data_IF_548633620919
#
_entry.id   IF_548633620919
#
_cell.length_a   1.000
_cell.length_b   1.000
_cell.length_c   1.000
_cell.angle_alpha   90.00
_cell.angle_beta   90.00
_cell.angle_gamma   90.00
#
_symmetry.space_group_name_H-M   'P 1'
#
loop_
_entity.id
_entity.type
_entity.pdbx_description
1 polymer ?
#
# COMPACT_ATOMS: atom_id res chain seq x y z
N UNK A 1 19.87 9.49 -0.07
CA UNK A 1 20.97 9.89 0.66
C UNK A 1 20.51 10.51 1.77
N UNK A 2 20.41 10.51 3.06
CA UNK A 2 20.76 10.46 4.42
C UNK A 2 20.50 11.83 4.58
N UNK A 3 18.94 12.58 4.96
CA UNK A 3 19.49 13.81 5.28
C UNK A 3 20.08 13.92 7.16
N UNK A 4 21.06 13.64 6.79
CA UNK A 4 21.92 14.71 7.84
C UNK A 4 21.60 16.05 8.70
N UNK A 5 20.82 16.10 9.46
CA UNK A 5 20.56 17.71 10.31
C UNK A 5 22.05 18.40 10.28
N UNK A 6 22.23 19.15 9.13
CA UNK A 6 23.28 20.37 9.28
C UNK A 6 23.61 21.32 10.45
N UNK A 7 24.26 21.81 10.45
CA UNK A 7 24.54 23.11 11.70
C UNK A 7 23.54 24.04 11.43
N UNK A 8 23.51 24.09 10.24
CA UNK A 8 22.49 25.84 9.84
C UNK A 8 20.85 25.38 10.24
N UNK A 9 20.78 23.38 10.14
CA UNK A 9 19.61 23.18 10.37
C UNK A 9 19.15 23.14 11.74
N UNK A 10 19.95 22.57 12.43
CA UNK A 10 19.78 22.83 14.14
C UNK A 10 19.27 23.64 14.59
N UNK A 11 20.56 24.81 14.00
CA UNK A 11 20.34 26.45 14.91
C UNK A 11 18.99 26.74 14.41
N UNK A 12 19.01 26.51 13.24
CA UNK A 12 17.15 27.55 12.86
C UNK A 12 16.14 27.14 13.69
N UNK A 13 16.34 24.98 14.26
CA UNK A 13 15.36 24.64 14.86
C UNK A 13 15.72 25.16 16.26
N UNK A 14 16.48 25.44 16.56
CA UNK A 14 17.02 25.95 17.66
C UNK A 14 16.29 27.66 18.21
N UNK A 15 16.49 28.10 16.82
CA UNK A 15 15.50 29.24 16.83
C UNK A 15 13.76 29.46 16.68
N UNK A 16 13.48 28.23 16.43
CA UNK A 16 12.24 28.23 16.14
C UNK A 16 11.60 27.79 17.67
N UNK A 17 12.27 26.88 18.35
CA UNK A 17 11.62 26.82 19.69
C UNK A 17 11.94 27.28 20.65
N UNK A 18 13.14 28.22 20.44
CA UNK A 18 13.32 29.32 21.26
C UNK A 18 12.22 30.23 21.38
N UNK A 19 11.99 31.01 19.62
CA UNK A 19 11.04 31.42 19.61
C UNK A 19 9.60 31.13 20.28
N UNK A 20 9.50 30.11 19.45
CA UNK A 20 7.90 29.14 20.32
C UNK A 20 8.00 29.05 21.79
N UNK A 21 8.91 29.04 22.61
CA UNK A 21 9.03 28.71 23.86
C UNK A 21 8.94 30.44 24.61
N UNK A 22 9.30 31.56 23.81
CA UNK A 22 9.82 32.64 24.61
C UNK A 22 9.16 33.93 23.89
N UNK A 23 8.49 33.77 23.08
CA UNK A 23 7.82 34.64 21.87
C UNK A 23 8.81 35.79 21.62
N UNK A 24 9.78 35.66 21.75
CA UNK A 24 10.82 36.57 21.34
C UNK A 24 11.72 36.17 20.17
N UNK A 25 11.59 37.04 19.26
CA UNK A 25 12.47 36.95 17.65
C UNK A 25 14.11 37.00 18.11
N UNK A 26 14.55 36.03 18.47
CA UNK A 26 16.24 35.97 18.87
C UNK A 26 17.03 35.73 17.78
N UNK A 27 17.29 37.17 17.48
CA UNK A 27 18.92 37.35 16.63
C UNK A 27 19.83 37.17 17.49
N UNK A 28 20.15 35.51 17.52
CA UNK A 28 21.42 34.94 18.30
C UNK A 28 22.76 34.27 16.94
N UNK A 29 23.57 35.25 17.23
CA UNK A 29 24.76 35.40 15.90
C UNK A 29 25.29 34.36 16.18
N UNK A 30 25.31 33.55 17.24
CA UNK A 30 26.14 32.65 17.51
C UNK A 30 25.61 31.18 18.52
N UNK A 31 26.04 30.12 18.01
CA UNK A 31 25.48 28.65 18.84
C UNK A 31 25.21 28.93 20.30
N UNK A 32 26.59 29.57 21.22
CA UNK A 32 26.58 29.22 22.37
C UNK A 32 25.69 30.12 22.95
N UNK A 33 25.28 31.63 22.39
CA UNK A 33 23.86 31.92 22.78
C UNK A 33 22.65 31.59 23.05
N UNK A 34 22.43 30.87 21.57
CA UNK A 34 21.11 30.15 21.32
C UNK A 34 21.07 29.50 22.64
N UNK A 35 22.42 28.46 23.21
CA UNK A 35 22.59 27.36 24.18
C UNK A 35 22.36 27.63 25.25
N UNK A 36 22.50 28.97 25.93
CA UNK A 36 22.36 29.80 26.78
C UNK A 36 20.94 30.08 27.01
N UNK A 37 20.22 30.69 26.08
CA UNK A 37 18.72 30.65 25.95
C UNK A 37 18.36 29.69 26.35
N UNK A 38 18.28 28.69 25.54
CA UNK A 38 17.69 27.54 25.82
C UNK A 38 17.66 27.07 27.10
N UNK A 39 19.07 26.87 27.51
CA UNK A 39 18.61 26.73 29.51
C UNK A 39 18.41 27.16 30.26
N UNK A 40 18.37 28.90 29.79
CA UNK A 40 17.45 29.45 30.42
C UNK A 40 16.05 29.34 30.42
N UNK A 41 15.38 29.50 29.17
CA UNK A 41 14.22 28.94 29.35
C UNK A 41 13.80 27.64 29.72
N UNK A 42 14.59 26.53 29.80
CA UNK A 42 14.54 25.50 30.66
C UNK A 42 14.27 25.30 32.17
N UNK A 43 15.27 26.90 32.46
CA UNK A 43 15.05 27.63 34.15
C UNK A 43 13.64 27.81 34.61
N UNK A 44 13.28 28.79 33.65
CA UNK A 44 11.76 28.99 33.54
C UNK A 44 10.80 28.62 33.71
N UNK A 45 10.98 26.71 33.08
CA UNK A 45 9.83 26.06 33.34
C UNK A 45 10.13 25.65 31.73
N UNK A 46 9.69 24.28 31.41
CA UNK A 46 9.98 23.03 31.05
C UNK A 46 9.08 22.83 29.54
N UNK A 47 7.10 23.21 30.14
CA UNK A 47 6.71 23.10 29.16
C UNK A 47 6.66 23.88 28.15
N UNK A 48 6.68 25.22 28.30
CA UNK A 48 6.88 26.21 26.75
C UNK A 48 8.02 25.67 26.30
N UNK A 49 8.93 24.70 25.88
CA UNK A 49 9.98 24.10 25.45
C UNK A 49 9.55 23.04 24.66
N UNK A 50 8.76 22.32 25.70
CA UNK A 50 8.01 20.61 25.49
C UNK A 50 7.51 21.17 24.17
N UNK A 51 6.22 22.50 24.59
CA UNK A 51 5.40 22.62 23.43
C UNK A 51 5.84 22.83 22.40
N UNK A 52 6.69 23.83 22.05
CA UNK A 52 7.20 24.08 21.00
C UNK A 52 7.90 22.64 20.40
N UNK A 53 8.82 22.00 20.72
CA UNK A 53 9.69 21.05 20.16
C UNK A 53 8.66 19.80 19.53
N UNK A 54 7.44 19.68 20.33
CA UNK A 54 6.16 19.15 19.72
C UNK A 54 5.85 19.96 18.81
N UNK A 55 5.32 21.04 18.82
CA UNK A 55 5.02 21.47 16.74
C UNK A 55 6.29 21.22 16.00
N UNK A 56 7.09 21.62 16.38
CA UNK A 56 8.24 21.20 15.70
C UNK A 56 8.26 19.73 15.19
N UNK A 57 8.32 18.92 16.10
CA UNK A 57 8.20 17.80 15.86
C UNK A 57 6.85 16.87 15.04
N UNK A 58 5.96 17.91 14.88
CA UNK A 58 4.78 17.51 14.08
C UNK A 58 4.88 18.16 12.86
N UNK A 59 5.37 19.26 12.62
CA UNK A 59 5.83 19.69 11.36
C UNK A 59 6.80 19.16 10.56
N UNK A 60 8.08 18.31 10.86
CA UNK A 60 9.01 17.89 10.68
C UNK A 60 8.65 16.51 10.22
N UNK A 61 7.56 15.39 10.73
CA UNK A 61 7.07 14.42 10.55
C UNK A 61 7.10 14.24 9.11
N UNK A 62 6.11 15.07 8.37
CA UNK A 62 5.90 15.48 7.33
C UNK A 62 6.62 15.65 6.59
N UNK A 63 7.97 16.31 6.18
CA UNK A 63 8.96 16.45 5.43
C UNK A 63 10.36 15.41 5.38
N UNK A 64 10.65 14.82 6.51
CA UNK A 64 11.18 13.82 6.23
C UNK A 64 11.23 12.27 6.38
N UNK A 65 11.24 11.61 5.05
CA UNK A 65 11.20 10.03 5.01
C UNK A 65 12.82 9.48 5.06
N UNK A 66 13.02 9.15 6.03
CA UNK A 66 14.43 8.50 6.16
C UNK A 66 14.01 6.76 5.60
N UNK A 67 13.24 5.78 6.36
CA UNK A 67 12.78 5.21 5.65
C UNK A 67 11.60 4.89 4.22
N UNK A 68 11.61 4.41 3.39
CA UNK A 68 10.85 4.44 2.42
C UNK A 68 9.52 3.25 2.40
N UNK A 69 8.82 3.12 2.67
CA UNK A 69 8.08 1.89 3.15
C UNK A 69 7.44 1.55 1.39
N UNK A 70 7.50 -0.21 1.27
CA UNK A 70 7.14 -0.31 0.04
C UNK A 70 5.81 -0.59 -0.37
N UNK A 71 5.41 -0.82 -1.33
CA UNK A 71 3.92 -0.69 -1.92
C UNK A 71 3.31 0.78 -1.64
N UNK A 72 4.61 1.85 -1.91
CA UNK A 72 3.97 3.07 -2.03
C UNK A 72 3.00 3.62 -2.74
N UNK A 73 2.73 2.65 -4.07
CA UNK A 73 2.24 2.62 -5.18
C UNK A 73 0.68 2.25 -4.70
N UNK A 74 0.45 1.69 -3.60
CA UNK A 74 -1.17 1.39 -2.93
C UNK A 74 -1.59 2.36 -2.41
N UNK A 75 -0.41 3.81 -2.00
CA UNK A 75 -1.25 4.71 -1.29
C UNK A 75 -2.10 5.67 -2.16
N UNK A 76 -3.37 5.89 -1.82
CA UNK A 76 -4.90 6.61 -1.75
C UNK A 76 -4.19 7.68 -1.19
N UNK A 77 -4.45 9.44 -1.85
CA UNK A 77 -4.60 10.49 -1.40
C UNK A 77 -5.54 10.72 -0.37
N UNK A 78 -5.36 10.25 1.24
CA UNK A 78 -6.45 10.34 2.11
C UNK A 78 -7.69 11.68 1.97
N UNK A 79 -8.49 11.93 1.80
CA UNK A 79 -9.92 12.77 2.42
C UNK A 79 -9.76 12.59 3.96
N UNK A 80 -9.78 14.03 3.98
CA UNK A 80 -9.90 14.52 5.70
C UNK A 80 -11.27 14.44 5.83
N UNK A 81 -12.28 14.20 5.22
CA UNK A 81 -13.85 14.60 5.26
C UNK A 81 -14.34 13.10 4.57
N UNK A 82 -15.30 12.66 5.10
CA UNK A 82 -16.01 11.37 5.05
C UNK A 82 -15.34 10.06 5.67
N UNK A 83 -16.01 9.09 6.00
CA UNK A 83 -16.27 7.58 6.73
C UNK A 83 -16.12 6.67 5.66
N UNK A 84 -16.23 6.85 4.42
CA UNK A 84 -16.55 5.97 3.72
C UNK A 84 -16.10 6.49 2.08
N UNK A 85 -15.39 5.26 1.35
CA UNK A 85 -14.88 5.36 -0.16
C UNK A 85 -16.27 4.85 -1.06
N UNK A 86 -17.19 5.27 -1.72
CA UNK A 86 -18.05 4.72 -2.42
C UNK A 86 -17.74 4.95 -3.80
N UNK A 87 -17.89 3.72 -4.49
CA UNK A 87 -17.20 3.53 -5.65
C UNK A 87 -18.86 3.27 -6.71
N UNK A 88 -19.35 3.47 -7.66
CA UNK A 88 -20.54 3.41 -8.61
C UNK A 88 -20.14 2.79 -10.22
N UNK A 89 -20.60 1.54 -10.45
CA UNK A 89 -20.12 1.12 -11.41
C UNK A 89 -21.37 0.92 -11.88
N UNK A 90 -21.05 0.95 -13.44
CA UNK A 90 -22.63 0.73 -14.27
C UNK A 90 -22.10 -0.91 -14.77
N UNK A 91 -23.92 -1.59 -14.72
CA UNK A 91 -24.27 -3.27 -15.33
C UNK A 91 -23.95 -3.00 -16.31
N UNK A 92 -23.37 -4.02 -17.27
CA UNK A 92 -23.93 -4.11 -18.37
C UNK A 92 -24.84 -4.87 -19.25
N UNK A 93 -25.81 -4.08 -19.71
CA UNK A 93 -26.94 -5.10 -20.19
C UNK A 93 -27.08 -5.32 -21.79
N UNK A 94 -26.98 -6.73 -21.76
CA UNK A 94 -26.77 -7.15 -23.17
C UNK A 94 -27.84 -6.90 -24.12
N UNK A 95 -28.88 -6.05 -24.17
CA UNK A 95 -30.23 -5.48 -24.43
C UNK A 95 -29.84 -4.13 -25.24
N UNK A 96 -28.71 -3.68 -24.65
CA UNK A 96 -28.35 -2.17 -25.15
C UNK A 96 -27.87 -2.26 -26.24
N UNK A 97 -27.12 -3.26 -26.78
CA UNK A 97 -27.19 -3.28 -28.21
C UNK A 97 -27.86 -4.45 -28.96
N UNK A 98 -28.91 -3.74 -29.86
CA UNK A 98 -29.76 -4.85 -30.70
C UNK A 98 -29.63 -4.14 -31.93
N UNK A 99 -29.70 -5.44 -33.02
CA UNK A 99 -29.70 -5.19 -34.46
C UNK A 99 -30.93 -3.79 -34.51
N UNK A 100 -30.27 -3.50 -36.12
CA UNK A 100 -31.04 -1.76 -36.47
C UNK A 100 -32.11 -2.24 -37.30
N UNK A 101 -33.46 -2.51 -36.83
CA UNK A 101 -34.17 -3.45 -37.25
C UNK A 101 -34.81 -2.13 -38.45
N UNK A 102 -34.18 -0.89 -38.45
CA UNK A 102 -34.76 0.31 -39.48
C UNK A 102 -34.71 -0.08 -40.98
N UNK A 103 -33.49 -1.17 -40.92
CA UNK A 103 -33.62 -1.45 -42.67
C UNK A 103 -34.69 -2.69 -42.86
N UNK A 104 -34.94 -3.17 -41.74
CA UNK A 104 -36.03 -4.60 -42.04
C UNK A 104 -37.63 -3.97 -42.30
N UNK A 105 -38.08 -3.11 -41.88
CA UNK A 105 -39.36 -2.20 -41.52
C UNK A 105 -40.10 -2.32 -42.90
N UNK A 106 -41.20 -3.45 -42.46
CA UNK A 106 -42.26 -3.30 -43.77
C UNK A 106 -43.18 -2.37 -43.55
N UNK A 107 -44.01 -1.69 -45.14
CA UNK A 107 -44.65 -1.22 -45.15
C UNK A 107 -46.04 -1.29 -44.03
N UNK A 108 -46.26 -0.37 -42.75
CA UNK A 108 -47.36 -0.28 -42.31
C UNK A 108 -46.44 -0.98 -40.55
N UNK A 109 -45.41 -1.32 -40.99
CA UNK A 109 -44.71 -1.60 -39.25
C UNK A 109 -44.19 0.18 -38.75
N UNK A 110 -44.67 -0.42 -37.47
CA UNK A 110 -43.82 1.76 -36.52
C UNK A 110 -42.89 0.17 -35.63
N UNK A 111 -41.71 1.74 -35.32
CA UNK A 111 -40.69 1.40 -34.29
C UNK A 111 -41.34 2.01 -32.64
N UNK A 112 -41.29 1.45 -31.55
CA UNK A 112 -41.75 1.96 -30.43
C UNK A 112 -40.44 3.16 -30.13
N UNK A 113 -40.30 4.70 -29.90
CA UNK A 113 -39.63 5.28 -29.76
C UNK A 113 -39.53 5.75 -28.52
N UNK A 114 -40.39 5.26 -27.39
CA UNK A 114 -40.62 6.28 -25.87
C UNK A 114 -40.04 4.89 -25.02
N UNK A 115 -39.93 3.52 -25.47
CA UNK A 115 -39.08 2.56 -24.52
C UNK A 115 -38.15 3.29 -23.35
N UNK A 116 -38.18 3.14 -22.48
CA UNK A 116 -37.60 3.88 -21.15
C UNK A 116 -36.14 2.41 -20.85
N UNK A 117 -35.47 2.60 -21.29
CA UNK A 117 -34.44 1.75 -21.01
C UNK A 117 -33.24 2.95 -20.06
N UNK A 118 -32.93 2.02 -18.54
CA UNK A 118 -32.72 2.56 -17.60
C UNK A 118 -31.30 1.89 -17.60
N UNK A 119 -30.41 2.87 -17.35
CA UNK A 119 -29.09 2.16 -17.38
C UNK A 119 -29.11 1.42 -15.89
N UNK A 120 -28.93 0.27 -15.36
CA UNK A 120 -28.17 0.00 -14.19
C UNK A 120 -27.22 -0.34 -13.75
N UNK A 121 -27.48 0.41 -12.35
CA UNK A 121 -25.64 0.46 -11.52
C UNK A 121 -25.39 -0.50 -10.63
N UNK A 122 -24.47 -0.55 -10.19
CA UNK A 122 -24.01 -1.21 -8.65
C UNK A 122 -23.35 -0.47 -7.98
N UNK A 123 -23.56 0.14 -6.34
CA UNK A 123 -22.71 0.77 -6.04
C UNK A 123 -22.45 0.06 -4.73
N UNK A 124 -20.11 0.19 -4.16
CA UNK A 124 -20.02 -0.62 -3.76
C UNK A 124 -19.30 0.75 -2.44
N UNK A 125 -19.55 0.25 -1.54
CA UNK A 125 -19.27 1.13 0.03
C UNK A 125 -18.21 0.78 0.95
N UNK A 126 -16.83 1.27 0.86
CA UNK A 126 -15.93 0.83 1.42
C UNK A 126 -15.90 1.24 2.93
N UNK A 127 -16.11 0.58 3.98
CA UNK A 127 -15.83 1.22 5.35
C UNK A 127 -15.05 0.63 5.81
N UNK A 128 -14.07 1.52 7.02
CA UNK A 128 -13.24 0.58 7.81
C UNK A 128 -12.14 1.67 8.18
N UNK A 129 -11.76 1.71 9.29
CA UNK A 129 -10.63 3.24 9.55
C UNK A 129 -10.08 2.04 10.86
N UNK A 130 -8.49 2.01 10.76
CA UNK A 130 -8.11 1.74 11.86
C UNK A 130 -7.35 2.85 12.72
N UNK A 131 -6.86 3.06 13.53
CA UNK A 131 -6.62 3.76 14.28
C UNK A 131 -5.28 3.30 15.24
N UNK A 132 -4.34 3.91 14.94
CA UNK A 132 -2.78 3.75 15.55
C UNK A 132 -2.58 4.82 16.74
N UNK A 133 -1.71 4.56 17.88
CA UNK A 133 -1.34 5.19 18.70
C UNK A 133 0.41 4.70 18.77
N UNK A 134 1.13 5.98 19.31
CA UNK A 134 2.35 5.72 19.30
C UNK A 134 2.89 6.80 20.15
N UNK A 135 3.88 6.43 21.48
CA UNK A 135 3.68 7.06 22.19
C UNK A 135 5.44 7.67 22.77
N UNK A 136 5.68 8.59 22.92
CA UNK A 136 7.18 8.79 23.42
C UNK A 136 7.32 9.25 25.07
N UNK A 137 7.30 8.72 25.89
CA UNK A 137 8.32 9.48 26.97
C UNK A 137 9.60 10.38 27.00
N UNK A 138 9.75 11.35 27.43
CA UNK A 138 10.56 12.31 27.05
C UNK A 138 10.82 12.56 28.99
N UNK A 139 12.25 12.19 29.56
CA UNK A 139 12.78 13.32 30.79
C UNK A 139 12.97 14.67 30.65
N UNK A 140 12.55 15.48 31.96
CA UNK A 140 12.92 16.86 31.94
C UNK A 140 14.91 16.51 31.89
N UNK A 141 15.28 15.41 32.28
CA UNK A 141 16.73 14.94 32.51
C UNK A 141 17.48 14.88 31.00
N UNK A 142 17.20 14.28 29.70
CA UNK A 142 17.15 14.37 28.89
C UNK A 142 17.04 15.42 27.95
N UNK A 143 16.24 16.13 28.01
CA UNK A 143 16.11 17.56 27.78
C UNK A 143 17.17 19.05 28.27
N UNK A 144 17.41 19.00 29.93
CA UNK A 144 18.61 19.28 30.01
C UNK A 144 19.93 18.88 29.74
N UNK A 145 20.05 17.52 28.97
CA UNK A 145 21.00 17.17 28.61
C UNK A 145 21.65 17.59 27.47
N UNK A 146 20.35 17.35 26.45
CA UNK A 146 20.10 17.86 24.85
C UNK A 146 20.78 19.24 24.63
N UNK A 147 20.54 20.39 25.75
CA UNK A 147 20.77 21.40 25.20
C UNK A 147 22.27 21.99 26.06
N UNK A 148 23.17 20.75 26.15
CA UNK A 148 24.27 20.96 26.39
C UNK A 148 25.33 21.06 25.43
N UNK A 149 24.96 20.92 23.93
CA UNK A 149 25.51 21.57 22.75
C UNK A 149 24.42 21.44 21.98
N UNK A 150 24.78 21.73 20.77
CA UNK A 150 23.61 22.17 19.55
C UNK A 150 23.77 21.19 19.06
N UNK A 151 24.94 20.28 19.23
CA UNK A 151 24.92 18.76 18.31
C UNK A 151 24.41 17.75 18.40
N UNK A 152 24.11 17.75 20.43
CA UNK A 152 23.42 16.84 20.91
C UNK A 152 22.00 17.28 20.96
N UNK A 153 21.37 18.48 21.43
CA UNK A 153 19.92 18.87 20.89
C UNK A 153 19.26 18.34 19.02
N UNK A 154 20.58 18.95 18.53
CA UNK A 154 19.83 18.30 17.41
C UNK A 154 20.23 16.73 16.66
N UNK A 155 21.16 16.21 17.63
CA UNK A 155 21.25 14.49 17.70
C UNK A 155 19.82 14.08 18.30
N UNK A 156 19.68 14.68 19.79
CA UNK A 156 18.19 14.50 20.27
C UNK A 156 16.57 14.51 19.80
N UNK A 157 16.84 15.51 19.16
CA UNK A 157 15.49 15.63 18.07
C UNK A 157 15.73 14.68 16.56
N UNK A 158 16.90 14.29 15.89
CA UNK A 158 16.67 13.95 14.65
C UNK A 158 16.61 12.15 14.99
N UNK A 159 17.09 11.74 16.52
CA UNK A 159 16.77 10.56 17.20
C UNK A 159 15.43 9.96 17.01
N UNK A 160 14.61 11.16 17.66
CA UNK A 160 13.03 10.72 17.83
C UNK A 160 12.65 11.05 16.30
N UNK A 161 12.41 12.24 16.09
CA UNK A 161 12.02 12.42 14.64
C UNK A 161 12.19 10.76 13.60
N UNK A 162 13.68 10.50 13.62
CA UNK A 162 13.91 8.95 12.55
C UNK A 162 13.05 7.84 13.05
N UNK A 163 13.50 7.72 14.69
CA UNK A 163 12.35 6.53 15.18
C UNK A 163 10.88 6.83 14.84
N UNK A 164 10.62 7.86 14.91
CA UNK A 164 8.89 8.25 14.41
C UNK A 164 8.80 7.77 13.02
N UNK A 165 8.99 8.48 12.47
CA UNK A 165 9.15 8.25 10.99
C UNK A 165 9.00 6.67 10.21
N UNK A 166 9.90 5.86 11.22
CA UNK A 166 10.39 4.44 10.57
C UNK A 166 9.37 3.89 11.27
N UNK A 167 8.75 4.10 12.53
CA UNK A 167 7.86 3.20 13.29
C UNK A 167 6.04 3.38 12.35
N UNK A 168 6.18 4.79 11.85
CA UNK A 168 4.82 5.19 10.81
C UNK A 168 5.22 4.31 9.74
N UNK A 169 6.05 4.76 8.93
CA UNK A 169 6.58 3.99 7.71
C UNK A 169 6.47 2.10 7.64
N UNK A 170 6.93 1.92 8.74
CA UNK A 170 6.49 0.53 8.89
C UNK A 170 5.49 0.01 9.10
N UNK A 171 4.68 0.87 9.71
CA UNK A 171 3.16 0.37 9.84
C UNK A 171 1.92 0.66 8.81
N UNK A 172 2.33 1.48 7.59
CA UNK A 172 2.23 1.34 6.30
C UNK A 172 2.59 0.48 5.85
N UNK A 173 3.71 -0.09 6.08
CA UNK A 173 4.29 -1.32 5.06
C UNK A 173 3.28 -2.31 5.41
N UNK A 174 3.28 -2.70 6.72
CA UNK A 174 2.22 -3.92 7.40
C UNK A 174 0.69 -3.36 6.61
N UNK A 175 0.19 -2.58 6.54
CA UNK A 175 -1.15 -2.63 6.40
C UNK A 175 -1.06 -2.59 5.18
N UNK A 176 -0.42 -2.02 4.09
CA UNK A 176 -0.09 -2.79 2.94
C UNK A 176 0.15 -4.40 2.61
N UNK A 177 0.88 -4.87 3.27
CA UNK A 177 1.03 -6.02 2.96
C UNK A 177 -0.61 -6.72 3.33
N UNK A 178 -0.79 -6.51 4.29
CA UNK A 178 -2.40 -6.81 5.33
C UNK A 178 -3.27 -6.93 4.03
N UNK A 179 -3.48 -5.47 3.39
CA UNK A 179 -4.17 -5.54 2.59
C UNK A 179 -3.67 -5.98 0.93
N UNK A 180 -2.95 -6.76 0.30
CA UNK A 180 -2.33 -7.31 -0.36
C UNK A 180 -2.47 -8.87 -0.17
N UNK A 181 -2.21 -9.47 1.04
CA UNK A 181 -2.53 -10.85 1.13
C UNK A 181 -3.96 -10.84 1.30
N UNK A 182 -4.92 -10.19 2.21
CA UNK A 182 -6.72 -10.07 1.52
C UNK A 182 -6.95 -10.28 0.55
N UNK A 183 -6.52 -9.54 -0.08
CA UNK A 183 -6.95 -9.41 -1.80
C UNK A 183 -6.23 -11.02 -2.35
N UNK A 184 -4.64 -11.18 -2.50
CA UNK A 184 -4.89 -12.84 -2.56
C UNK A 184 -5.73 -13.87 -2.06
N UNK A 185 -6.11 -13.80 -0.76
CA UNK A 185 -6.50 -15.09 0.18
C UNK A 185 -8.06 -14.60 -0.10
N UNK A 186 -8.60 -13.55 -0.14
CA UNK A 186 -9.90 -13.46 -0.71
C UNK A 186 -10.44 -13.87 -2.28
N UNK A 187 -9.22 -14.20 -2.88
CA UNK A 187 -9.16 -14.55 -4.70
C UNK A 187 -9.26 -15.88 -4.30
N UNK A 188 -8.06 -16.62 -3.78
CA UNK A 188 -8.08 -18.23 -3.57
C UNK A 188 -9.52 -18.38 -2.90
N UNK A 189 -9.91 -17.92 -1.91
CA UNK A 189 -11.26 -18.38 -1.11
C UNK A 189 -12.59 -18.16 -1.83
N UNK A 190 -12.50 -17.79 -2.86
CA UNK A 190 -13.37 -17.64 -4.32
C UNK A 190 -13.32 -18.70 -5.22
N UNK A 191 -12.13 -19.10 -4.74
CA UNK A 191 -11.54 -20.32 -6.22
C UNK A 191 -11.80 -19.87 -7.38
N UNK A 192 -11.21 -18.10 -7.79
CA UNK A 192 -11.84 -17.60 -9.04
C UNK A 192 -10.11 -16.99 -8.86
N UNK A 193 -9.82 -16.80 -10.83
CA UNK A 193 -8.44 -15.45 -11.09
C UNK A 193 -6.88 -16.26 -10.27
N UNK A 194 -7.37 -17.75 -9.82
CA UNK A 194 -5.55 -17.57 -9.43
C UNK A 194 -5.28 -18.95 -10.11
N UNK A 195 -4.33 -18.76 -10.98
CA UNK A 195 -3.26 -19.32 -11.96
C UNK A 195 -2.18 -20.33 -11.31
N UNK A 196 -2.34 -21.58 -11.70
CA UNK A 196 -1.67 -22.34 -11.37
C UNK A 196 -0.31 -22.58 -12.07
N UNK A 197 0.18 -21.87 -12.00
CA UNK A 197 1.72 -22.06 -13.62
C UNK A 197 2.09 -23.16 -13.43
N UNK A 198 2.68 -24.07 -12.46
CA UNK A 198 3.28 -25.80 -12.86
C UNK A 198 2.21 -26.57 -13.22
N UNK A 199 1.06 -26.34 -12.75
CA UNK A 199 0.09 -27.14 -13.44
C UNK A 199 -0.19 -27.17 -15.00
N UNK A 200 -0.33 -25.61 -15.02
CA UNK A 200 -0.62 -25.39 -16.56
C UNK A 200 1.09 -25.77 -17.39
N UNK A 201 1.46 -25.38 -17.17
CA UNK A 201 2.89 -26.01 -17.39
C UNK A 201 3.19 -27.59 -17.59
N UNK A 202 2.50 -28.33 -16.94
CA UNK A 202 2.50 -29.92 -16.98
C UNK A 202 1.56 -30.00 -17.81
N UNK A 203 0.67 -29.68 -17.85
CA UNK A 203 -0.08 -29.99 -18.74
C UNK A 203 0.14 -29.43 -20.17
N UNK A 204 1.03 -28.59 -20.31
CA UNK A 204 0.98 -28.04 -21.97
C UNK A 204 2.59 -29.10 -22.32
N UNK A 205 3.31 -29.48 -21.43
CA UNK A 205 4.44 -30.16 -21.82
C UNK A 205 4.29 -31.57 -21.59
N UNK A 206 3.48 -32.07 -20.99
CA UNK A 206 2.74 -33.49 -20.74
C UNK A 206 4.26 -33.79 -19.37
N UNK A 207 4.28 -32.81 -19.18
CA UNK A 207 5.37 -33.32 -17.75
C UNK A 207 5.12 -33.60 -16.25
N UNK A 208 5.49 -34.49 -15.71
CA UNK A 208 4.81 -34.52 -14.36
C UNK A 208 5.86 -33.43 -13.21
N UNK A 209 5.94 -32.63 -13.46
CA UNK A 209 7.02 -31.55 -12.66
C UNK A 209 6.28 -31.30 -10.76
N UNK A 210 7.20 -31.78 -10.21
CA UNK A 210 6.76 -30.94 -8.92
C UNK A 210 7.29 -29.72 -8.39
N UNK A 211 6.98 -29.49 -7.48
CA UNK A 211 7.40 -27.86 -7.04
C UNK A 211 9.25 -27.98 -6.36
N UNK A 212 9.59 -29.00 -6.34
CA UNK A 212 10.94 -29.27 -5.78
C UNK A 212 11.36 -29.48 -7.17
N UNK A 213 10.89 -30.74 -7.96
CA UNK A 213 12.25 -31.15 -9.54
C UNK A 213 11.71 -29.71 -10.36
N UNK A 214 10.70 -29.10 -10.69
CA UNK A 214 10.67 -27.83 -11.18
C UNK A 214 12.05 -27.10 -10.97
N UNK A 215 12.38 -26.91 -9.87
CA UNK A 215 13.56 -25.81 -9.46
C UNK A 215 14.99 -27.02 -9.76
N UNK A 216 14.77 -27.93 -10.41
CA UNK A 216 16.41 -28.37 -10.68
C UNK A 216 16.77 -27.26 -12.16
N UNK A 217 18.29 -27.15 -12.19
CA UNK A 217 18.70 -26.21 -13.08
C UNK A 217 18.26 -27.09 -14.52
N UNK A 218 18.21 -27.77 -14.53
CA UNK A 218 17.58 -28.92 -15.94
C UNK A 218 16.28 -28.38 -16.29
N UNK A 219 15.58 -28.44 -15.30
CA UNK A 219 13.90 -27.89 -15.56
C UNK A 219 13.80 -26.67 -15.76
N UNK A 220 14.15 -25.74 -14.63
CA UNK A 220 13.72 -24.30 -14.35
C UNK A 220 13.84 -23.46 -15.65
N UNK A 221 14.96 -23.93 -16.50
CA UNK A 221 15.56 -22.65 -17.44
C UNK A 221 14.18 -22.41 -18.01
N UNK A 222 13.73 -23.47 -18.81
CA UNK A 222 12.28 -23.83 -19.67
C UNK A 222 11.22 -23.65 -18.77
N UNK A 223 11.06 -23.90 -17.55
CA UNK A 223 9.71 -23.71 -17.19
C UNK A 223 9.50 -21.78 -16.54
N UNK A 224 10.64 -21.17 -16.52
CA UNK A 224 10.92 -19.88 -15.93
C UNK A 224 10.58 -19.44 -17.06
N UNK A 225 11.10 -19.45 -18.56
CA UNK A 225 10.54 -19.24 -19.89
C UNK A 225 9.19 -18.87 -20.24
N UNK A 226 8.59 -20.12 -20.09
CA UNK A 226 7.28 -20.46 -20.21
C UNK A 226 6.23 -19.48 -19.33
N UNK A 227 6.67 -19.70 -18.12
CA UNK A 227 6.08 -18.59 -17.19
C UNK A 227 6.22 -17.17 -16.96
N UNK A 228 7.12 -16.92 -17.51
CA UNK A 228 7.41 -15.05 -17.81
C UNK A 228 6.05 -14.69 -19.41
N UNK A 229 6.21 -15.53 -20.26
CA UNK A 229 5.83 -15.52 -21.41
C UNK A 229 4.06 -15.50 -20.67
N UNK A 230 3.53 -16.33 -20.08
CA UNK A 230 2.50 -16.61 -19.64
C UNK A 230 1.88 -15.71 -18.88
N UNK A 231 2.90 -14.94 -18.01
CA UNK A 231 2.38 -13.86 -16.98
C UNK A 231 2.56 -12.40 -18.22
N UNK A 232 3.19 -12.53 -19.03
CA UNK A 232 3.32 -11.28 -20.00
C UNK A 232 1.74 -11.57 -21.25
N UNK A 233 1.13 -12.57 -21.25
CA UNK A 233 -0.16 -12.98 -21.69
C UNK A 233 -1.21 -12.51 -20.61
N UNK A 234 -1.43 -13.09 -19.48
CA UNK A 234 -1.97 -12.85 -18.67
C UNK A 234 -2.20 -11.23 -18.33
N UNK A 235 -1.32 -10.23 -18.61
CA UNK A 235 -0.69 -8.95 -18.39
C UNK A 235 -1.72 -8.45 -19.99
N UNK A 236 -1.28 -9.27 -20.75
CA UNK A 236 -2.22 -8.93 -22.21
C UNK A 236 -3.88 -9.14 -22.27
N UNK A 237 -3.91 -10.13 -21.38
CA UNK A 237 -5.60 -10.46 -20.77
C UNK A 237 -6.32 -9.45 -20.26
N UNK A 238 -5.69 -8.71 -19.58
CA UNK A 238 -6.46 -7.88 -18.47
C UNK A 238 -6.78 -6.72 -19.38
N UNK A 239 -5.92 -6.21 -20.27
CA UNK A 239 -6.39 -4.89 -20.84
C UNK A 239 -7.64 -5.10 -22.43
N UNK A 240 -8.05 -6.18 -22.66
CA UNK A 240 -8.99 -6.38 -22.90
C UNK A 240 -10.29 -6.38 -22.64
N UNK A 241 -11.43 -5.72 -22.98
CA UNK A 241 -13.02 -5.26 -22.07
C UNK A 241 -13.32 -6.28 -22.22
N UNK A 242 -13.46 -7.26 -20.98
CA UNK A 242 -14.25 -8.37 -21.02
C UNK A 242 -14.54 -8.57 -19.15
N UNK A 243 -15.04 -9.41 -18.96
CA UNK A 243 -15.56 -9.51 -17.83
C UNK A 243 -14.58 -10.69 -16.59
N UNK A 244 -13.93 -10.60 -17.55
CA UNK A 244 -12.96 -11.98 -16.89
C UNK A 244 -11.69 -11.53 -16.02
N UNK A 245 -11.55 -12.28 -14.89
CA UNK A 245 -10.67 -11.85 -14.20
C UNK A 245 -10.80 -10.88 -12.97
N UNK A 246 -12.44 -10.84 -12.91
CA UNK A 246 -12.88 -10.04 -11.78
C UNK A 246 -14.01 -10.50 -10.90
N UNK A 247 -14.67 -10.09 -9.84
CA UNK A 247 -16.14 -10.71 -9.48
C UNK A 247 -17.32 -9.93 -10.43
N UNK A 248 -18.01 -10.58 -10.64
CA UNK A 248 -19.06 -10.04 -11.33
C UNK A 248 -20.03 -10.07 -9.83
N UNK A 249 -21.27 -9.07 -10.00
CA UNK A 249 -22.24 -9.18 -9.33
C UNK A 249 -23.96 -10.15 -9.69
N UNK A 250 -24.25 -10.70 -8.61
CA UNK A 250 -25.51 -11.71 -9.52
C UNK A 250 -26.76 -10.62 -9.62
N UNK A 251 -26.57 -9.12 -9.74
CA UNK A 251 -27.38 -8.51 -10.91
C UNK A 251 -26.88 -8.46 -12.27
N UNK A 252 -25.90 -8.77 -12.84
CA UNK A 252 -25.38 -8.77 -13.72
C UNK A 252 -23.63 -8.23 -13.87
N UNK A 253 -23.33 -8.49 -15.35
CA UNK A 253 -21.68 -8.37 -15.58
C UNK A 253 -20.89 -6.90 -15.54
N UNK A 254 -20.36 -7.08 -15.19
CA UNK A 254 -19.14 -6.06 -14.70
C UNK A 254 -18.00 -5.94 -16.16
N UNK A 255 -18.13 -5.50 -17.54
CA UNK A 255 -17.48 -5.46 -18.69
C UNK A 255 -16.49 -4.11 -18.51
N UNK A 256 -15.03 -4.17 -18.09
CA UNK A 256 -14.24 -3.27 -18.01
C UNK A 256 -12.50 -3.83 -18.40
N UNK A 257 -11.80 -3.00 -18.57
CA UNK A 257 -10.33 -3.21 -19.24
C UNK A 257 -9.62 -2.64 -18.18
N UNK A 258 -8.03 -3.05 -17.86
CA UNK A 258 -7.07 -2.37 -17.53
C UNK A 258 -6.17 -2.42 -17.81
N UNK A 259 -5.96 -0.90 -18.52
CA UNK A 259 -4.78 -0.38 -19.80
C UNK A 259 -3.49 -0.94 -18.93
N UNK A 260 -2.96 -1.25 -19.62
CA UNK A 260 -1.19 -1.50 -18.77
C UNK A 260 -0.30 -0.26 -18.26
N UNK A 261 -0.50 0.81 -18.08
CA UNK A 261 -1.08 2.54 -17.37
C UNK A 261 -1.36 1.77 -16.01
N UNK A 262 -2.56 1.67 -16.23
CA UNK A 262 -3.26 1.34 -14.80
C UNK A 262 -3.01 -0.39 -13.81
N UNK A 263 -2.26 -1.20 -14.89
CA UNK A 263 -1.90 -2.81 -13.90
C UNK A 263 -0.71 -2.19 -13.17
N UNK A 264 -0.97 -2.89 -12.19
CA UNK A 264 0.51 -3.51 -10.78
C UNK A 264 0.38 -4.49 -10.89
N UNK A 265 1.48 -5.16 -10.92
CA UNK A 265 2.10 -6.15 -10.85
C UNK A 265 3.23 -6.61 -9.91
N UNK A 266 2.96 -7.46 -8.83
CA UNK A 266 3.93 -7.87 -7.44
C UNK A 266 4.54 -8.86 -7.81
N UNK A 267 5.73 -9.42 -7.76
CA UNK A 267 6.27 -10.49 -7.67
C UNK A 267 6.99 -10.80 -6.94
N UNK A 268 7.30 -12.22 -6.11
CA UNK A 268 7.83 -12.50 -5.13
C UNK A 268 9.73 -12.11 -5.97
N UNK A 269 10.59 -11.49 -5.29
CA UNK A 269 11.94 -11.50 -5.30
C UNK A 269 12.34 -12.31 -5.50
N UNK A 270 12.58 -13.44 -4.50
CA UNK A 270 13.21 -14.78 -5.19
C UNK A 270 13.34 -15.86 -6.16
N UNK A 271 11.88 -15.63 -6.25
CA UNK A 271 11.73 -16.33 -7.67
C UNK A 271 12.24 -15.25 -9.31
N UNK A 272 12.07 -14.10 -9.26
CA UNK A 272 13.44 -13.09 -9.75
C UNK A 272 14.20 -13.19 -10.29
N UNK A 273 14.85 -13.24 -8.72
CA UNK A 273 16.30 -13.40 -8.77
C UNK A 273 16.93 -14.77 -9.12
N UNK A 274 15.77 -15.68 -9.43
CA UNK A 274 16.77 -17.14 -9.48
C UNK A 274 16.33 -17.26 -11.12
N UNK A 275 15.27 -16.38 -11.90
CA UNK A 275 14.80 -16.37 -12.97
C UNK A 275 16.00 -15.84 -13.81
N UNK A 276 16.09 -14.80 -13.32
CA UNK A 276 17.34 -13.33 -14.30
C UNK A 276 18.68 -14.40 -13.66
N UNK A 277 18.78 -15.43 -13.36
CA UNK A 277 20.19 -16.14 -13.14
C UNK A 277 20.20 -16.74 -14.25
N UNK A 278 19.08 -18.10 -14.08
CA UNK A 278 18.96 -19.04 -15.05
C UNK A 278 18.58 -18.82 -16.53
N UNK A 279 17.49 -17.63 -16.94
CA UNK A 279 17.12 -17.52 -17.89
C UNK A 279 17.70 -16.32 -18.65
N UNK A 280 18.40 -15.62 -18.01
CA UNK A 280 19.33 -14.31 -19.15
C UNK A 280 20.83 -14.86 -18.81
N UNK A 281 21.33 -15.76 -18.93
CA UNK A 281 22.90 -15.94 -19.05
C UNK A 281 23.27 -16.28 -20.51
N UNK A 282 22.15 -16.24 -21.22
CA UNK A 282 22.60 -16.77 -23.06
C UNK A 282 21.94 -16.15 -24.08
N UNK A 283 20.90 -14.91 -23.94
CA UNK A 283 20.56 -14.16 -24.96
C UNK A 283 19.40 -13.16 -25.25
N UNK A 284 18.72 -12.40 -23.82
CA UNK A 284 17.51 -11.95 -23.93
C UNK A 284 17.56 -11.02 -22.67
N UNK A 285 18.56 -9.57 -22.67
CA UNK A 285 19.35 -8.74 -22.31
C UNK A 285 17.73 -7.34 -22.40
N UNK A 286 16.91 -7.63 -22.81
CA UNK A 286 15.85 -6.16 -22.68
C UNK A 286 14.59 -6.25 -22.66
N UNK A 287 13.74 -6.94 -23.77
CA UNK A 287 12.50 -7.26 -23.77
C UNK A 287 11.58 -8.17 -22.82
N UNK A 288 12.23 -8.98 -22.37
CA UNK A 288 11.20 -9.55 -21.64
C UNK A 288 10.83 -9.19 -20.20
N UNK A 289 11.67 -8.00 -19.65
CA UNK A 289 11.27 -7.13 -18.75
C UNK A 289 10.43 -6.34 -18.65
N UNK A 290 9.82 -6.25 -20.00
CA UNK A 290 8.82 -4.82 -20.54
C UNK A 290 7.11 -5.87 -19.81
N UNK A 291 6.88 -6.38 -18.88
CA UNK A 291 5.79 -6.28 -18.54
C UNK A 291 5.35 -4.82 -18.40
N UNK A 292 4.42 -4.74 -19.27
CA UNK A 292 3.99 -3.38 -18.81
C UNK A 292 3.05 -3.11 -17.31
N UNK A 293 3.37 -2.48 -16.79
CA UNK A 293 2.90 -1.82 -15.45
C UNK A 293 3.79 -1.55 -14.75
N UNK A 294 3.51 -0.88 -13.83
CA UNK A 294 4.44 -0.59 -12.48
C UNK A 294 4.77 -2.40 -12.02
N UNK A 295 6.03 -2.38 -12.19
CA UNK A 295 6.41 -3.75 -11.16
C UNK A 295 7.03 -3.62 -9.93
N UNK A 296 6.54 -3.96 -9.25
CA UNK A 296 7.03 -3.48 -7.68
C UNK A 296 7.55 -5.52 -7.00
N UNK A 297 8.95 -5.37 -6.62
CA UNK A 297 9.30 -6.98 -6.78
C UNK A 297 9.18 -6.98 -4.60
N UNK A 298 8.07 -7.99 -4.71
CA UNK A 298 7.81 -8.30 -3.03
C UNK A 298 8.99 -9.05 -2.33
N UNK A 299 9.51 -8.92 -1.43
CA UNK A 299 10.53 -9.90 -0.53
C UNK A 299 10.08 -11.10 -0.33
N UNK A 300 8.85 -10.52 0.84
CA UNK A 300 8.12 -11.46 1.46
C UNK A 300 6.41 -11.46 1.61
N UNK A 301 5.65 -11.78 1.77
CA UNK A 301 4.35 -11.07 1.52
C UNK A 301 3.64 -10.66 3.04
N UNK A 302 3.96 -11.78 4.24
CA UNK A 302 3.76 -11.52 5.13
C UNK A 302 5.01 -11.70 6.50
N UNK A 303 5.84 -12.84 6.49
CA UNK A 303 7.07 -13.64 7.15
C UNK A 303 7.81 -13.58 6.11
N UNK A 304 9.23 -12.42 7.18
CA UNK A 304 10.40 -12.98 6.23
C UNK A 304 10.99 -13.95 6.51
N UNK A 305 10.29 -15.12 7.01
CA UNK A 305 11.21 -16.27 7.24
C UNK A 305 10.19 -17.38 6.15
N UNK A 306 9.32 -16.99 5.74
CA UNK A 306 8.40 -17.60 4.58
C UNK A 306 7.67 -16.73 3.95
N UNK A 307 8.85 -16.10 2.92
CA UNK A 307 8.49 -15.24 1.82
C UNK A 307 7.36 -15.91 0.87
N UNK A 308 7.23 -16.60 0.42
CA UNK A 308 6.24 -16.71 -0.54
C UNK A 308 4.85 -17.34 0.22
N UNK A 309 4.74 -16.91 1.38
CA UNK A 309 3.55 -17.34 2.21
C UNK A 309 2.67 -16.77 2.67
N UNK A 310 1.25 -17.08 2.60
CA UNK A 310 0.09 -16.01 2.57
C UNK A 310 -0.92 -16.64 3.85
N UNK A 311 -1.07 -16.56 5.02
CA UNK A 311 -2.05 -17.02 6.06
C UNK A 311 -2.86 -15.66 6.71
N UNK A 312 -3.90 -15.94 5.93
CA UNK A 312 -4.76 -14.75 6.47
C UNK A 312 -6.52 -15.68 6.83
N UNK A 313 -6.46 -15.13 8.35
CA UNK A 313 -7.70 -15.90 8.90
C UNK A 313 -8.92 -15.65 8.58
N UNK A 314 -10.13 -16.95 7.75
CA UNK A 314 -11.22 -16.20 7.87
C UNK A 314 -11.46 -15.14 6.81
N UNK A 315 -10.69 -15.02 5.55
CA UNK A 315 -10.88 -13.60 5.00
C UNK A 315 -11.52 -13.60 4.06
N UNK A 316 -12.55 -11.97 3.98
CA UNK A 316 -13.49 -11.73 3.62
C UNK A 316 -13.25 -11.38 2.29
N UNK A 317 -14.08 -11.94 1.06
CA UNK A 317 -14.17 -11.19 -0.16
C UNK A 317 -15.91 -11.44 -0.92
N UNK A 318 -15.82 -10.96 -1.48
CA UNK A 318 -17.34 -10.70 -2.62
C UNK A 318 -18.00 -11.80 -3.39
N UNK A 319 -18.86 -12.46 -2.66
CA UNK A 319 -19.43 -13.53 -3.49
C UNK A 319 -20.19 -13.64 -4.80
N UNK A 320 -20.46 -13.99 -5.83
CA UNK A 320 -21.02 -14.12 -7.09
C UNK A 320 -22.80 -13.07 -6.60
N UNK A 321 -23.35 -13.32 -5.54
CA UNK A 321 -24.32 -12.55 -4.88
C UNK A 321 -24.79 -10.83 -5.10
N UNK A 322 -23.22 -10.67 -4.30
CA UNK A 322 -22.94 -8.82 -4.23
C UNK A 322 -22.59 -8.57 -3.04
N UNK A 323 -22.47 -10.08 -2.31
CA UNK A 323 -22.62 -9.83 -0.77
C UNK A 323 -21.66 -9.98 -0.34
N UNK A 324 -20.52 -9.58 0.59
CA UNK A 324 -19.55 -9.71 1.50
C UNK A 324 -19.45 -11.15 2.13
N UNK A 325 -18.42 -12.38 1.80
CA UNK A 325 -19.07 -13.77 2.39
C UNK A 325 -17.51 -13.57 3.17
N UNK A 326 -17.17 -14.40 4.16
CA UNK A 326 -16.57 -14.87 4.81
C UNK A 326 -16.67 -16.35 4.34
N UNK A 327 -14.56 -16.40 4.25
CA UNK A 327 -13.97 -17.56 3.96
C UNK A 327 -14.53 -18.51 4.87
N UNK A 328 -15.33 -20.24 4.58
CA UNK A 328 -15.18 -20.94 5.71
C UNK A 328 -13.89 -21.68 6.51
N UNK A 329 -12.96 -21.46 6.18
CA UNK A 329 -11.97 -21.90 6.36
C UNK A 329 -10.29 -20.68 6.40
N UNK A 330 -9.52 -21.17 7.49
CA UNK A 330 -8.27 -20.31 6.87
C UNK A 330 -7.40 -19.98 5.20
N UNK A 331 -7.09 -19.17 4.66
CA UNK A 331 -6.18 -18.71 3.71
C UNK A 331 -4.75 -19.68 4.49
N UNK A 332 -4.44 -20.44 4.01
CA UNK A 332 -2.97 -20.75 4.70
C UNK A 332 -2.65 -21.44 2.70
N UNK A 333 -1.85 -20.38 2.59
CA UNK A 333 -1.38 -20.74 1.12
C UNK A 333 0.11 -20.51 0.58
N UNK A 334 0.46 -21.76 0.53
CA UNK A 334 2.54 -21.25 -0.01
C UNK A 334 2.61 -20.97 -1.32
N UNK A 335 3.94 -20.62 -1.78
CA UNK A 335 4.31 -21.12 -3.15
C UNK A 335 3.42 -19.43 -3.74
N UNK A 336 3.25 -18.15 -3.22
CA UNK A 336 2.45 -17.28 -4.10
C UNK A 336 3.34 -16.82 -4.63
N UNK A 337 4.10 -16.89 -6.42
CA UNK A 337 4.75 -16.12 -6.66
C UNK A 337 4.27 -14.51 -6.61
N UNK A 338 3.32 -14.42 -7.29
CA UNK A 338 2.99 -13.06 -7.53
C UNK A 338 1.62 -12.35 -7.62
N UNK A 339 1.33 -11.16 -7.94
CA UNK A 339 -0.41 -10.96 -8.15
C UNK A 339 -0.23 -9.70 -9.38
N UNK A 340 -1.39 -10.10 -10.20
CA UNK A 340 -1.42 -9.23 -11.36
C UNK A 340 -2.84 -8.43 -11.48
N UNK A 341 -3.05 -6.91 -11.36
CA UNK A 341 -3.99 -5.93 -10.74
C UNK A 341 -4.33 -5.28 -11.41
N UNK A 342 -5.48 -4.66 -11.47
CA UNK A 342 -5.55 -3.07 -11.40
C UNK A 342 -5.27 -2.38 -10.68
N UNK A 343 -4.78 -1.27 -10.74
CA UNK A 343 -4.61 0.18 -9.46
C UNK A 343 -5.54 0.04 -8.68
N UNK A 344 -6.45 0.14 -9.16
CA UNK A 344 -8.07 0.36 -8.18
C UNK A 344 -8.26 -1.00 -7.29
N UNK A 345 -7.80 -2.06 -7.61
CA UNK A 345 -8.07 -2.99 -7.14
C UNK A 345 -8.27 -3.21 -5.33
N UNK A 346 -6.97 -2.69 -5.34
CA UNK A 346 -6.57 -2.51 -3.59
C UNK A 346 -5.32 -1.10 -3.52
N UNK A 347 -6.11 -0.38 -2.01
CA UNK A 347 -5.17 0.60 -1.87
C UNK A 347 -5.61 0.90 -0.12
N UNK A 348 -4.72 1.52 0.44
CA UNK A 348 -5.02 2.21 1.70
C UNK A 348 -4.30 4.00 1.49
N UNK A 349 -5.48 4.68 2.61
CA UNK A 349 -5.26 5.93 2.65
C UNK A 349 -5.11 6.51 4.19
N UNK A 350 -3.75 6.91 4.24
CA UNK A 350 -3.58 7.91 5.71
C UNK A 350 -4.61 8.83 5.90
N UNK A 351 -5.64 9.11 6.86
CA UNK A 351 -6.99 10.23 6.71
C UNK A 351 -5.72 11.48 7.35
N UNK A 352 -5.87 10.76 8.72
CA UNK A 352 -5.17 11.74 9.72
C UNK A 352 -4.11 11.53 10.60
N UNK A 353 -3.20 12.45 11.51
CA UNK A 353 -2.62 12.41 11.89
C UNK A 353 -2.67 13.44 13.14
N UNK A 354 -2.57 13.02 14.11
CA UNK A 354 -2.57 14.45 15.06
C UNK A 354 -1.30 13.83 16.59
N UNK A 355 -0.83 14.97 16.54
CA UNK A 355 0.21 15.09 17.99
C UNK A 355 -0.26 15.43 19.32
N UNK A 356 -0.38 15.00 20.58
CA UNK A 356 -0.62 15.49 21.78
C UNK A 356 0.27 15.41 22.41
N UNK A 357 0.72 16.10 23.22
CA UNK A 357 1.71 16.46 24.43
C UNK A 357 1.00 16.81 25.77
N UNK A 358 1.24 16.06 26.99
CA UNK A 358 0.81 16.20 28.31
C UNK A 358 1.47 16.90 29.44
N UNK A 359 0.83 17.37 30.08
CA UNK A 359 1.30 18.63 31.11
C UNK A 359 2.38 17.58 31.85
N UNK A 360 3.36 17.98 32.31
CA UNK A 360 4.76 17.43 33.15
C UNK A 360 3.90 16.64 33.93
N UNK A 361 4.58 15.64 34.48
CA UNK A 361 4.21 14.77 35.28
C UNK A 361 5.24 15.05 36.51
N UNK A 362 4.83 15.35 37.47
CA UNK A 362 5.31 16.01 38.67
C UNK A 362 6.07 15.25 39.80
N UNK A 363 5.86 14.14 39.83
CA UNK A 363 6.20 13.17 40.52
C UNK A 363 7.82 12.48 39.73
N UNK A 364 7.12 12.08 38.49
CA UNK A 364 8.42 11.55 37.51
C UNK A 364 8.93 12.15 36.90
N UNK A 365 9.27 13.80 36.84
CA UNK A 365 9.65 14.98 35.75
C UNK A 365 9.84 14.58 34.26
N UNK A 366 8.63 13.72 33.33
CA UNK A 366 8.08 13.70 32.40
C UNK A 366 7.09 14.10 31.35
N UNK A 367 7.30 13.99 30.20
CA UNK A 367 6.23 14.34 29.23
C UNK A 367 5.78 13.01 28.33
N UNK A 368 4.54 13.11 28.13
CA UNK A 368 4.19 12.01 27.47
C UNK A 368 3.45 12.42 25.77
N UNK A 369 4.96 12.46 24.68
CA UNK A 369 3.98 12.73 23.58
C UNK A 369 3.16 11.57 22.84
N UNK A 370 2.00 11.61 22.08
CA UNK A 370 1.43 10.93 21.57
C UNK A 370 0.94 11.31 20.25
N UNK A 371 1.14 10.37 19.34
CA UNK A 371 0.96 10.88 17.72
C UNK A 371 -0.04 9.69 17.39
N UNK A 372 -1.74 10.03 17.15
CA UNK A 372 -2.80 9.13 16.47
C UNK A 372 -2.78 9.63 15.05
N UNK A 373 -2.51 8.36 14.61
CA UNK A 373 -3.01 8.10 13.31
C UNK A 373 -3.77 7.31 13.01
N UNK A 374 -4.45 7.54 11.61
CA UNK A 374 -5.73 7.03 11.46
C UNK A 374 -5.67 6.76 9.79
N UNK A 375 -5.53 5.07 9.36
CA UNK A 375 -5.34 4.50 8.40
C UNK A 375 -6.88 4.23 7.90
N UNK A 376 -7.13 3.95 6.71
CA UNK A 376 -8.05 3.23 5.91
C UNK A 376 -7.47 2.47 4.66
N UNK A 377 -8.21 1.28 4.51
CA UNK A 377 -7.63 0.16 3.45
C UNK A 377 -8.83 -0.20 3.18
N UNK A 378 -8.76 -0.61 1.59
CA UNK A 378 -9.83 -0.99 0.93
C UNK A 378 -9.45 -2.17 -0.01
N UNK A 379 -9.97 -3.21 -0.52
CA UNK A 379 -10.15 -4.26 -0.76
C UNK A 379 -11.48 -4.67 -1.94
N UNK A 380 -11.24 -4.13 -3.64
CA UNK A 380 -12.04 -4.23 -4.66
C UNK A 380 -11.67 -5.51 -5.40
N UNK A 381 -12.76 -6.77 -5.54
CA UNK A 381 -12.71 -7.92 -6.03
C UNK A 381 -13.77 -7.16 -6.75
N UNK A 382 -13.77 -6.63 -7.56
CA UNK A 382 -14.89 -6.11 -9.06
C UNK A 382 -13.44 -5.34 -9.85
N UNK A 383 -12.57 -5.12 -9.42
CA UNK A 383 -11.48 -5.07 -10.42
C UNK A 383 -10.97 -5.91 -10.41
N UNK A 384 -10.10 -6.12 -12.02
CA UNK A 384 -9.35 -7.15 -12.60
C UNK A 384 -8.54 -7.38 -11.58
N UNK A 385 -7.82 -8.75 -11.01
CA UNK A 385 -6.90 -9.13 -10.68
C UNK A 385 -6.58 -10.56 -10.60
N UNK A 386 -5.61 -11.00 -10.81
CA UNK A 386 -4.95 -12.80 -10.73
C UNK A 386 -3.71 -12.56 -9.27
N UNK A 387 -4.15 -14.00 -9.24
CA UNK A 387 -3.08 -14.51 -7.97
C UNK A 387 -2.44 -15.37 -8.47
N UNK A 388 -1.47 -15.69 -8.64
CA UNK A 388 -0.28 -16.54 -9.57
C UNK A 388 0.48 -17.19 -8.42
N UNK A 389 0.14 -18.49 -8.50
CA UNK A 389 0.92 -19.71 -7.19
C UNK A 389 2.06 -20.42 -8.58
N UNK A 390 2.68 -21.25 -7.48
CA UNK A 390 3.47 -22.44 -8.56
C UNK A 390 3.42 -23.34 -8.15
N UNK A 391 2.11 -24.26 -7.88
CA UNK A 391 1.87 -25.15 -7.87
C UNK A 391 1.01 -25.58 -8.86
#
# INVERSE_FOLDING_TARGET
MANTLTIDKISTLLKAVLKDATGQDTVALDTKQLLTLGQKALKTGADPVMNAISQLLSRTIFSSRPYKAKFEGMRIPGDQWGNWVRKIKTIDDPDDLTDNPYCDLTDGESVDQYTIHKPKVAQFNFYGQQSYEYEKTIFETQLNTAFNSAEDFGAFISMILTNMNNKIEKTHEETARATVAGFAAGKIAQKADVIHLLTEYNTVTGLELTATTVMQPANYKAFAQWAFSRLANLSDMLTEYSSLYQTNSADGVFLQHSPKSAQRVYLNSMFMHQTNMMALADTFHDNFLRMAGDVEYVNYWQIMTDPQKINVVMPQYLAADGTIATAKDDVNQGNVLGIICDRDAFGYSPILTRQRVTPPNAKGEYYNIFWKYNERHAIDFTEKGIVILMD
#
